data_IF_787455247644
#
_entry.id   IF_787455247644
#
_cell.length_a   1.000
_cell.length_b   1.000
_cell.length_c   1.000
_cell.angle_alpha   90.00
_cell.angle_beta   90.00
_cell.angle_gamma   90.00
#
_symmetry.space_group_name_H-M   'P 1'
#
loop_
_entity.id
_entity.type
_entity.pdbx_description
1 polymer ?
#
# COMPACT_ATOMS: atom_id res chain seq x y z
N UNK A 1 -43.55 -7.57 -6.70
CA UNK A 1 -42.67 -6.71 -5.96
C UNK A 1 -41.84 -5.83 -6.90
N UNK A 2 -41.35 -6.37 -7.76
CA UNK A 2 -40.20 -6.25 -8.76
C UNK A 2 -40.57 -4.56 -8.67
N UNK A 3 -41.80 -4.16 -9.85
CA UNK A 3 -41.97 -2.87 -9.79
C UNK A 3 -41.77 -1.57 -8.51
N UNK A 4 -42.32 -2.09 -7.07
CA UNK A 4 -42.58 -1.32 -6.17
C UNK A 4 -40.92 -1.06 -6.20
N UNK A 5 -39.86 -1.82 -5.87
CA UNK A 5 -38.49 -1.72 -5.87
C UNK A 5 -38.13 -0.42 -6.78
N UNK A 6 -38.19 -0.89 -8.03
CA UNK A 6 -37.71 -0.18 -8.68
C UNK A 6 -38.15 1.45 -9.27
N UNK A 7 -39.39 1.86 -8.61
CA UNK A 7 -40.26 3.10 -8.46
C UNK A 7 -39.05 3.95 -6.97
N UNK A 8 -38.86 3.11 -5.81
CA UNK A 8 -38.33 3.04 -4.74
C UNK A 8 -36.89 4.20 -4.91
N UNK A 9 -36.44 3.06 -6.02
CA UNK A 9 -34.65 2.94 -6.33
C UNK A 9 -34.66 4.78 -7.18
N UNK A 10 -35.57 4.42 -8.23
CA UNK A 10 -35.56 6.18 -9.09
C UNK A 10 -36.14 6.98 -8.23
N UNK A 11 -36.96 6.91 -6.90
CA UNK A 11 -37.21 8.00 -6.28
C UNK A 11 -35.47 8.49 -5.40
N UNK A 12 -34.91 7.43 -4.75
CA UNK A 12 -33.61 7.77 -4.29
C UNK A 12 -32.81 7.90 -5.27
N UNK A 13 -32.71 7.51 -6.43
CA UNK A 13 -31.44 8.43 -7.03
C UNK A 13 -31.95 9.68 -7.94
N UNK A 14 -33.17 10.10 -7.96
CA UNK A 14 -33.45 11.18 -8.33
C UNK A 14 -33.16 12.58 -7.18
N UNK A 15 -33.25 11.97 -5.97
CA UNK A 15 -33.11 12.90 -4.57
C UNK A 15 -31.85 13.03 -4.34
N UNK A 16 -30.76 11.92 -4.68
CA UNK A 16 -29.17 12.33 -4.51
C UNK A 16 -28.67 13.41 -5.70
N UNK A 17 -29.68 13.26 -6.93
CA UNK A 17 -29.30 14.28 -7.87
C UNK A 17 -29.64 15.40 -7.67
N UNK A 18 -30.68 15.79 -7.18
CA UNK A 18 -31.30 17.19 -6.77
C UNK A 18 -30.90 17.84 -6.00
N UNK A 19 -30.29 16.94 -4.93
CA UNK A 19 -29.55 17.61 -3.10
C UNK A 19 -28.06 17.29 -3.37
N UNK A 20 -27.34 17.17 -4.42
CA UNK A 20 -26.23 16.69 -4.59
C UNK A 20 -25.29 17.67 -4.08
N UNK A 21 -25.37 19.19 -3.88
CA UNK A 21 -24.94 20.02 -3.20
C UNK A 21 -24.54 20.00 -2.11
N UNK A 22 -26.14 19.45 -1.17
CA UNK A 22 -26.07 19.63 0.29
C UNK A 22 -25.50 17.94 0.92
N UNK A 23 -25.45 16.86 -0.14
CA UNK A 23 -25.07 15.51 0.10
C UNK A 23 -23.24 15.99 -0.25
N UNK A 24 -23.06 16.86 -0.94
CA UNK A 24 -21.51 16.78 -1.12
C UNK A 24 -21.06 17.73 0.04
N UNK A 25 -21.62 18.86 0.16
CA UNK A 25 -21.11 19.70 1.83
C UNK A 25 -21.20 18.82 2.82
N UNK A 26 -22.17 18.31 3.26
CA UNK A 26 -22.00 16.96 4.09
C UNK A 26 -20.86 15.50 3.93
N UNK A 27 -20.75 15.59 3.02
CA UNK A 27 -19.60 14.53 2.67
C UNK A 27 -18.54 15.45 3.34
N UNK A 28 -17.80 16.39 2.89
CA UNK A 28 -16.71 17.17 2.99
C UNK A 28 -16.81 17.79 4.57
N UNK A 29 -17.64 18.25 5.00
CA UNK A 29 -17.96 19.03 6.67
C UNK A 29 -18.18 18.07 7.38
N UNK A 30 -18.45 16.16 7.03
CA UNK A 30 -18.57 15.53 8.09
C UNK A 30 -20.27 15.34 8.66
N UNK A 31 -20.88 16.64 8.67
CA UNK A 31 -22.19 16.70 9.27
C UNK A 31 -23.25 17.68 8.05
N UNK A 32 -24.04 18.15 8.04
CA UNK A 32 -25.03 19.09 7.52
C UNK A 32 -25.52 20.23 8.53
N UNK A 33 -24.90 21.10 8.08
CA UNK A 33 -25.41 22.65 8.93
C UNK A 33 -26.95 22.65 8.18
N UNK A 34 -27.73 22.12 9.52
CA UNK A 34 -29.15 22.26 9.23
C UNK A 34 -29.92 23.45 9.41
N UNK A 35 -29.12 24.64 9.24
CA UNK A 35 -29.91 26.27 9.33
C UNK A 35 -29.65 26.57 8.03
N UNK A 36 -28.76 26.13 7.16
CA UNK A 36 -28.50 26.65 5.76
C UNK A 36 -29.29 25.87 4.69
N UNK A 37 -30.98 24.66 5.10
CA UNK A 37 -31.17 24.35 4.30
C UNK A 37 -32.68 24.18 4.65
N UNK A 38 -33.89 23.69 4.07
CA UNK A 38 -35.36 23.26 4.50
C UNK A 38 -35.16 22.56 5.17
N UNK A 39 -35.99 22.32 6.33
CA UNK A 39 -36.58 21.03 7.10
C UNK A 39 -37.25 20.00 6.42
N UNK A 40 -37.89 20.56 5.12
CA UNK A 40 -38.70 19.20 4.29
C UNK A 40 -37.49 18.04 3.37
N UNK A 41 -36.67 18.94 3.11
CA UNK A 41 -35.56 18.46 2.20
C UNK A 41 -34.94 17.67 3.54
N UNK A 42 -34.36 17.95 4.20
CA UNK A 42 -33.62 17.47 5.38
C UNK A 42 -34.89 15.63 5.82
N UNK A 43 -35.75 15.94 6.22
CA UNK A 43 -36.73 15.16 6.18
C UNK A 43 -36.78 13.99 5.34
N UNK A 44 -37.37 14.51 4.41
CA UNK A 44 -37.08 13.52 2.90
C UNK A 44 -35.73 12.41 2.64
N UNK A 45 -34.51 12.90 3.06
CA UNK A 45 -33.16 12.95 2.89
C UNK A 45 -33.10 11.78 3.94
N UNK A 46 -33.81 12.00 5.07
CA UNK A 46 -33.53 10.90 6.20
C UNK A 46 -34.58 9.84 5.69
N UNK A 47 -35.95 9.96 5.27
CA UNK A 47 -36.58 8.94 5.28
C UNK A 47 -35.81 8.00 3.89
N UNK A 48 -35.31 8.66 3.01
CA UNK A 48 -34.70 8.09 1.77
C UNK A 48 -33.23 7.39 2.15
N UNK A 49 -32.72 7.11 3.67
CA UNK A 49 -31.78 6.70 4.06
C UNK A 49 -30.37 7.22 3.42
N UNK A 50 -30.37 8.61 3.27
CA UNK A 50 -29.47 9.03 2.51
C UNK A 50 -28.71 9.57 3.79
N UNK A 51 -29.46 10.55 4.79
CA UNK A 51 -28.92 11.25 6.05
C UNK A 51 -29.81 10.00 6.83
N UNK A 52 -28.70 10.38 8.30
CA UNK A 52 -29.28 10.07 9.51
C UNK A 52 -28.38 10.79 10.80
N UNK A 53 -29.43 10.17 11.92
CA UNK A 53 -28.85 11.47 13.50
C UNK A 53 -28.55 10.12 14.08
N UNK A 54 -27.20 10.11 14.37
CA UNK A 54 -26.57 9.13 15.01
C UNK A 54 -27.68 9.01 16.72
N UNK A 55 -27.61 10.66 17.36
CA UNK A 55 -28.33 10.99 18.74
C UNK A 55 -29.22 11.63 18.32
N UNK A 56 -30.56 12.17 19.06
CA UNK A 56 -31.21 13.05 18.93
C UNK A 56 -30.78 14.59 19.29
N UNK A 57 -29.29 14.99 20.22
CA UNK A 57 -28.67 16.30 19.82
C UNK A 57 -28.07 15.99 18.61
N UNK A 58 -26.83 14.84 17.90
CA UNK A 58 -26.31 15.19 17.13
C UNK A 58 -26.80 15.55 15.69
N UNK A 59 -25.76 16.28 15.20
CA UNK A 59 -25.97 17.03 13.72
C UNK A 59 -26.19 15.97 12.60
N UNK A 60 -26.88 16.11 11.67
CA UNK A 60 -27.33 15.40 10.55
C UNK A 60 -25.91 15.05 9.87
N UNK A 61 -25.91 13.18 9.60
CA UNK A 61 -24.60 12.82 8.43
C UNK A 61 -25.07 11.90 7.80
N UNK A 62 -24.15 11.85 6.86
CA UNK A 62 -24.30 10.52 5.73
C UNK A 62 -24.35 9.33 6.29
N UNK A 63 -25.29 8.80 5.81
CA UNK A 63 -25.25 7.23 6.03
C UNK A 63 -24.05 6.42 5.35
N UNK A 64 -23.27 5.58 6.17
CA UNK A 64 -21.89 4.99 5.55
C UNK A 64 -22.37 4.19 3.88
N UNK A 65 -23.45 3.73 3.86
CA UNK A 65 -23.72 3.10 2.39
C UNK A 65 -23.43 4.41 1.04
N UNK A 66 -24.29 5.61 1.14
CA UNK A 66 -23.84 6.65 0.24
C UNK A 66 -22.57 6.88 0.47
N UNK A 67 -21.99 7.32 1.59
CA UNK A 67 -20.37 7.41 1.87
C UNK A 67 -19.63 6.76 1.03
N UNK A 68 -19.58 5.30 1.48
CA UNK A 68 -18.78 4.60 0.52
C UNK A 68 -19.33 4.91 -1.45
N UNK A 69 -20.44 4.63 -1.48
CA UNK A 69 -20.80 5.37 -2.89
C UNK A 69 -19.96 6.53 -3.52
N UNK A 70 -20.15 7.87 -2.82
CA UNK A 70 -19.43 8.76 -3.18
C UNK A 70 -17.73 8.67 -3.03
N UNK A 71 -17.42 7.76 -1.92
CA UNK A 71 -16.25 7.43 -2.08
C UNK A 71 -15.54 6.62 -3.51
N UNK A 72 -16.25 5.81 -3.26
CA UNK A 72 -15.97 4.86 -4.79
C UNK A 72 -15.80 5.69 -6.13
N UNK A 73 -16.95 6.89 -6.20
CA UNK A 73 -17.11 7.90 -7.36
C UNK A 73 -16.37 8.71 -7.44
N UNK A 74 -16.27 9.14 -5.99
CA UNK A 74 -15.24 10.57 -6.28
C UNK A 74 -13.47 9.75 -5.91
N UNK A 75 -13.05 8.58 -6.16
CA UNK A 75 -12.08 8.28 -5.91
C UNK A 75 -11.24 8.05 -7.18
N UNK A 76 -11.97 7.77 -7.90
CA UNK A 76 -11.00 8.00 -9.69
C UNK A 76 -10.95 9.49 -10.18
N UNK A 77 -11.70 10.84 -10.11
CA UNK A 77 -11.72 11.50 -10.51
C UNK A 77 -10.62 12.63 -9.58
N UNK A 78 -10.73 12.34 -8.34
CA UNK A 78 -9.29 12.81 -7.36
C UNK A 78 -8.35 12.13 -7.24
N UNK A 79 -7.99 11.14 -7.81
CA UNK A 79 -7.11 10.00 -7.83
C UNK A 79 -6.43 10.65 -8.75
N UNK A 80 -7.14 10.20 -9.83
CA UNK A 80 -6.66 11.08 -11.52
C UNK A 80 -5.90 12.18 -11.95
N UNK A 81 -6.64 13.37 -10.46
CA UNK A 81 -6.29 14.74 -11.13
C UNK A 81 -5.03 15.02 -9.88
N UNK A 82 -4.84 14.04 -8.80
CA UNK A 82 -3.55 14.33 -8.10
C UNK A 82 -2.50 13.74 -8.86
N UNK A 83 -2.58 12.79 -9.57
CA UNK A 83 -0.92 12.52 -10.21
C UNK A 83 -0.83 13.55 -11.61
N UNK A 84 -1.59 14.53 -11.57
CA UNK A 84 -1.59 15.08 -12.62
C UNK A 84 -0.88 16.44 -12.58
N UNK A 85 -0.82 16.82 -11.33
CA UNK A 85 -0.84 18.17 -10.44
C UNK A 85 0.22 18.93 -9.84
N UNK A 86 1.32 17.79 -9.59
CA UNK A 86 2.80 17.68 -8.72
C UNK A 86 3.85 18.48 -9.54
N UNK A 87 3.48 17.79 -10.71
CA UNK A 87 4.85 18.46 -11.62
C UNK A 87 4.19 20.03 -12.11
N UNK A 88 2.72 20.16 -12.31
CA UNK A 88 2.30 21.02 -12.94
C UNK A 88 2.54 22.30 -11.91
N UNK A 89 2.18 22.13 -10.52
CA UNK A 89 2.41 22.86 -9.48
C UNK A 89 3.72 23.64 -9.48
N UNK A 90 4.73 22.55 -9.71
CA UNK A 90 6.30 22.99 -9.44
C UNK A 90 6.12 24.21 -10.53
N UNK A 91 6.41 23.26 -11.78
CA UNK A 91 5.70 24.59 -13.29
C UNK A 91 5.32 26.45 -12.63
N UNK A 92 4.47 25.81 -12.06
CA UNK A 92 3.61 26.76 -11.57
C UNK A 92 4.60 28.02 -10.73
N UNK A 93 4.74 27.52 -9.92
CA UNK A 93 5.89 27.52 -8.75
C UNK A 93 7.09 28.96 -9.36
N UNK A 94 7.52 28.05 -10.19
CA UNK A 94 8.76 28.43 -10.92
C UNK A 94 8.40 29.97 -11.24
N UNK A 95 7.38 29.30 -12.39
CA UNK A 95 6.59 30.85 -12.89
C UNK A 95 5.98 32.11 -12.56
N UNK A 96 5.59 32.04 -10.68
CA UNK A 96 5.10 32.48 -10.15
C UNK A 96 6.84 33.06 -9.13
N UNK A 97 7.21 32.63 -9.08
CA UNK A 97 8.55 33.05 -8.73
C UNK A 97 9.62 34.26 -9.44
N UNK A 98 9.77 33.75 -10.78
CA UNK A 98 10.18 34.28 -11.81
C UNK A 98 9.51 35.95 -11.65
N UNK A 99 8.09 35.78 -12.13
CA UNK A 99 7.03 37.06 -12.20
C UNK A 99 7.55 37.78 -10.79
N UNK A 100 7.38 37.28 -9.57
CA UNK A 100 7.83 38.11 -8.28
C UNK A 100 9.34 38.39 -8.26
N UNK A 101 10.01 38.03 -8.47
CA UNK A 101 11.72 38.65 -8.89
C UNK A 101 11.61 39.84 -9.86
N UNK A 102 10.90 39.94 -11.10
CA UNK A 102 11.31 40.98 -12.19
C UNK A 102 10.06 42.45 -11.52
N UNK A 103 9.01 41.87 -10.97
CA UNK A 103 8.07 42.84 -10.58
C UNK A 103 8.81 43.29 -9.43
N UNK A 104 10.25 43.20 -8.52
CA UNK A 104 10.54 43.44 -7.70
C UNK A 104 12.05 44.49 -8.32
N UNK A 105 12.55 43.43 -9.46
CA UNK A 105 13.53 44.21 -10.41
C UNK A 105 12.98 46.10 -11.03
N UNK A 106 11.62 46.26 -11.31
CA UNK A 106 10.66 46.71 -11.96
C UNK A 106 10.40 47.70 -10.99
N UNK A 107 10.83 47.81 -9.84
CA UNK A 107 10.51 48.10 -8.66
C UNK A 107 8.69 48.42 -8.28
N UNK A 108 7.96 47.35 -8.78
CA UNK A 108 6.47 47.36 -8.92
C UNK A 108 6.47 46.26 -7.47
N UNK A 109 6.34 47.62 -6.52
CA UNK A 109 6.00 46.81 -5.70
C UNK A 109 4.63 46.30 -5.00
N UNK A 110 3.88 46.67 -5.64
CA UNK A 110 2.11 46.40 -5.20
C UNK A 110 2.18 44.73 -6.10
N UNK A 111 2.41 44.97 -7.31
CA UNK A 111 2.63 43.36 -8.20
C UNK A 111 3.33 42.68 -7.55
N UNK A 112 4.23 42.97 -7.05
CA UNK A 112 5.22 42.19 -6.35
C UNK A 112 4.80 41.59 -5.40
N UNK A 113 4.13 42.52 -4.05
CA UNK A 113 3.55 41.71 -3.54
C UNK A 113 2.30 40.90 -3.54
N UNK A 114 1.12 40.98 -4.61
CA UNK A 114 0.61 39.89 -5.13
C UNK A 114 0.70 38.28 -5.14
N UNK A 115 1.84 38.92 -6.39
CA UNK A 115 2.88 37.69 -6.75
C UNK A 115 3.40 36.92 -5.67
N UNK A 116 3.99 37.58 -4.46
CA UNK A 116 3.85 36.69 -3.69
C UNK A 116 2.76 36.11 -2.35
N UNK A 117 1.51 36.37 -2.27
CA UNK A 117 0.31 36.23 -1.96
C UNK A 117 0.36 34.87 -2.61
N UNK A 118 0.50 34.78 -3.86
CA UNK A 118 -0.33 33.72 -5.03
C UNK A 118 0.84 32.73 -4.68
N UNK A 119 1.78 33.29 -4.11
CA UNK A 119 2.86 31.49 -4.79
C UNK A 119 3.04 31.54 -3.50
N UNK A 120 2.60 31.94 -1.78
CA UNK A 120 2.11 31.18 -0.92
C UNK A 120 1.02 31.02 -0.66
N UNK A 121 0.12 30.80 -1.05
CA UNK A 121 -1.46 30.08 -1.45
C UNK A 121 -0.88 29.01 -2.24
N UNK A 122 -0.20 28.84 -3.26
CA UNK A 122 -0.34 28.14 -4.23
C UNK A 122 0.76 26.89 -3.07
N UNK A 123 1.85 27.84 -2.39
CA UNK A 123 2.77 26.51 -1.42
C UNK A 123 1.82 26.09 -0.22
N UNK A 124 0.74 26.65 0.23
CA UNK A 124 -0.20 26.15 1.03
C UNK A 124 -0.94 25.16 0.96
N UNK A 125 -1.78 25.24 -0.51
CA UNK A 125 -2.34 24.13 -1.55
C UNK A 125 -1.64 23.18 -1.54
N UNK A 126 -0.59 23.17 -2.08
CA UNK A 126 0.05 21.98 -2.43
C UNK A 126 0.28 21.54 -1.16
N UNK A 127 1.06 22.09 -0.12
CA UNK A 127 1.26 21.36 1.36
C UNK A 127 0.17 20.36 1.73
N UNK A 128 -0.82 20.89 1.92
CA UNK A 128 -2.36 20.60 2.05
C UNK A 128 -3.06 19.64 1.21
N UNK A 129 -3.20 19.58 0.33
CA UNK A 129 -2.92 18.28 -1.02
C UNK A 129 -2.19 17.16 -0.96
N UNK A 130 -0.83 16.99 -0.54
CA UNK A 130 0.06 16.43 0.15
C UNK A 130 -0.38 15.89 1.14
N UNK A 131 -0.56 16.17 2.06
CA UNK A 131 -1.02 16.17 3.79
C UNK A 131 -2.09 15.02 3.62
N UNK A 132 -3.28 15.75 2.87
CA UNK A 132 -4.48 15.09 3.10
C UNK A 132 -4.15 14.28 2.36
N UNK A 133 -3.67 13.45 1.09
CA UNK A 133 -3.44 12.36 0.57
C UNK A 133 -3.02 11.67 1.63
N UNK A 134 -1.75 11.57 2.08
CA UNK A 134 -1.33 10.94 2.70
C UNK A 134 -2.56 10.23 4.34
N UNK A 135 -2.59 11.16 4.20
CA UNK A 135 -3.71 10.86 5.65
C UNK A 135 -5.31 9.85 5.41
N UNK A 136 -5.82 9.75 3.64
CA UNK A 136 -6.29 9.47 3.24
C UNK A 136 -5.92 7.95 3.10
N UNK A 137 -4.68 7.57 2.46
CA UNK A 137 -4.01 6.45 2.64
C UNK A 137 -3.88 6.01 4.06
N UNK A 138 -3.33 6.53 5.10
CA UNK A 138 -3.37 5.92 6.37
C UNK A 138 -4.69 5.54 7.03
N UNK A 139 -5.48 6.32 6.55
CA UNK A 139 -7.18 5.49 7.06
C UNK A 139 -7.25 4.44 6.65
N UNK A 140 -7.53 4.20 5.24
CA UNK A 140 -7.37 3.04 4.63
C UNK A 140 -6.82 1.85 4.73
N UNK A 141 -5.81 2.00 4.95
CA UNK A 141 -4.53 0.62 5.42
C UNK A 141 -5.16 0.50 6.80
N UNK A 142 -4.85 1.40 8.17
CA UNK A 142 -5.61 1.30 9.60
C UNK A 142 -6.76 0.64 9.87
N UNK A 143 -7.95 0.56 8.51
CA UNK A 143 -9.28 -0.19 8.31
C UNK A 143 -9.08 -1.48 7.34
N UNK A 144 -7.72 -1.64 6.92
CA UNK A 144 -7.55 -3.12 6.35
C UNK A 144 -8.14 -3.23 5.35
N UNK A 145 -8.48 -2.10 4.25
CA UNK A 145 -9.31 -1.91 3.26
C UNK A 145 -10.83 -2.71 3.46
N UNK A 146 -11.72 -2.62 4.72
CA UNK A 146 -12.32 -3.16 5.20
C UNK A 146 -13.68 -3.09 4.54
N UNK A 147 -13.78 -1.94 3.51
CA UNK A 147 -15.26 -1.82 2.81
C UNK A 147 -15.17 -2.89 1.36
N UNK A 148 -14.23 -3.69 1.60
CA UNK A 148 -13.81 -4.73 0.41
C UNK A 148 -14.08 -6.22 0.92
N UNK A 149 -14.99 -7.36 0.39
CA UNK A 149 -15.41 -8.25 1.63
C UNK A 149 -14.85 -9.73 1.45
N UNK A 150 -14.18 -9.49 0.16
CA UNK A 150 -13.01 -11.04 -0.28
C UNK A 150 -11.39 -10.55 -0.34
N UNK A 151 -10.52 -11.55 0.01
CA UNK A 151 -8.98 -11.66 0.41
C UNK A 151 -8.37 -10.76 -1.07
N UNK A 152 -9.10 -11.56 -1.77
CA UNK A 152 -8.43 -11.53 -3.77
C UNK A 152 -8.74 -9.88 -3.75
N UNK A 153 -9.61 -9.46 -3.22
CA UNK A 153 -10.58 -7.98 -3.87
C UNK A 153 -9.47 -7.08 -2.73
N UNK A 154 -9.21 -7.40 -1.53
CA UNK A 154 -8.23 -6.36 -0.70
C UNK A 154 -6.82 -6.75 -0.88
N UNK A 155 -6.06 -7.60 -1.95
CA UNK A 155 -4.74 -7.87 -2.50
C UNK A 155 -4.85 -7.02 -3.05
N UNK A 156 -6.01 -7.09 -4.28
CA UNK A 156 -6.14 -5.69 -5.49
C UNK A 156 -6.17 -4.64 -5.13
N UNK A 157 -6.48 -4.04 -3.79
CA UNK A 157 -6.37 -2.63 -3.08
C UNK A 157 -5.03 -2.46 -2.88
N UNK A 158 -4.75 -3.36 -2.21
CA UNK A 158 -3.17 -3.23 -1.76
C UNK A 158 -2.33 -3.15 -2.45
N UNK A 159 -1.95 -3.45 -3.44
CA UNK A 159 -1.19 -3.73 -4.65
C UNK A 159 -1.84 -2.23 -5.30
N UNK A 160 -2.65 -1.86 -5.41
CA UNK A 160 -3.15 -0.49 -5.97
C UNK A 160 -2.69 1.01 -4.97
N UNK A 161 -2.94 0.58 -3.49
CA UNK A 161 -2.47 1.15 -2.98
C UNK A 161 -0.27 1.42 -3.07
N UNK A 162 -0.39 0.12 -3.19
CA UNK A 162 1.30 0.70 -3.06
C UNK A 162 2.19 1.38 -4.29
N UNK A 163 1.46 1.16 -5.32
CA UNK A 163 1.48 1.51 -6.32
C UNK A 163 1.37 3.30 -6.41
N UNK A 164 0.38 3.46 -5.96
CA UNK A 164 -0.15 4.93 -5.86
C UNK A 164 0.79 5.20 -4.81
N UNK A 165 1.70 4.95 -3.38
CA UNK A 165 2.21 5.26 -2.69
C UNK A 165 3.83 5.65 -3.35
N UNK A 166 4.18 4.58 -4.60
CA UNK A 166 5.30 4.67 -5.13
C UNK A 166 5.07 6.49 -6.54
N UNK A 167 4.29 6.12 -7.01
CA UNK A 167 3.76 7.17 -7.74
C UNK A 167 3.95 8.30 -7.02
N UNK A 168 3.72 8.76 -5.75
CA UNK A 168 3.98 9.84 -4.95
C UNK A 168 5.01 10.25 -4.26
N UNK A 169 5.99 9.10 -4.32
CA UNK A 169 7.42 9.27 -3.82
C UNK A 169 7.91 9.77 -5.21
N UNK A 170 7.85 9.15 -5.90
CA UNK A 170 9.10 9.58 -7.04
C UNK A 170 8.53 10.79 -7.43
N UNK A 171 7.07 11.67 -7.60
CA UNK A 171 6.44 12.64 -7.66
C UNK A 171 7.21 13.64 -6.59
N UNK A 172 7.41 13.54 -5.39
CA UNK A 172 8.29 13.83 -4.78
C UNK A 172 9.92 14.13 -5.20
N UNK A 173 10.55 13.35 -5.45
CA UNK A 173 11.82 13.20 -5.61
C UNK A 173 12.07 13.99 -6.80
N UNK A 174 10.99 14.22 -7.91
CA UNK A 174 11.26 15.21 -8.81
C UNK A 174 11.92 16.71 -8.34
N UNK A 175 11.56 16.64 -7.16
CA UNK A 175 11.36 17.95 -6.63
C UNK A 175 12.86 18.27 -6.00
N UNK A 176 13.70 19.22 -7.09
CA UNK A 176 14.69 19.47 -6.81
C UNK A 176 15.12 21.09 -5.86
N UNK A 177 15.05 20.94 -4.72
CA UNK A 177 15.29 21.77 -3.82
C UNK A 177 16.27 22.44 -4.03
N UNK A 178 17.11 21.80 -4.65
CA UNK A 178 18.27 22.84 -5.00
C UNK A 178 18.43 24.05 -6.23
N UNK A 179 17.60 23.26 -6.89
CA UNK A 179 16.58 24.93 -7.77
C UNK A 179 16.00 25.92 -7.59
N UNK A 180 14.97 25.09 -6.52
CA UNK A 180 14.20 25.98 -5.89
C UNK A 180 15.12 27.24 -4.85
N UNK A 181 16.44 26.82 -4.38
CA UNK A 181 17.44 27.41 -3.35
C UNK A 181 17.97 28.50 -4.51
N UNK A 182 18.35 28.06 -5.35
CA UNK A 182 19.21 28.87 -6.82
C UNK A 182 18.04 30.02 -7.13
N UNK A 183 16.45 29.84 -7.49
CA UNK A 183 15.49 30.61 -7.79
C UNK A 183 15.03 31.69 -6.83
N UNK A 184 15.16 30.98 -5.70
CA UNK A 184 14.66 31.53 -4.19
C UNK A 184 16.19 32.89 -3.84
N UNK A 185 17.28 32.35 -3.99
CA UNK A 185 18.49 33.24 -3.95
C UNK A 185 18.84 34.26 -2.70
N UNK A 186 19.16 35.46 -2.60
CA UNK A 186 19.17 36.07 -1.32
C UNK A 186 17.80 36.69 -0.94
N UNK A 187 16.45 36.68 -1.68
CA UNK A 187 15.16 36.90 -0.88
C UNK A 187 14.93 35.78 0.47
N UNK A 188 15.07 36.49 1.40
CA UNK A 188 14.56 35.95 2.79
C UNK A 188 12.93 35.40 2.62
N UNK A 189 12.42 35.66 1.52
CA UNK A 189 10.51 35.62 2.00
C UNK A 189 10.69 34.59 1.12
N UNK A 190 10.95 34.18 -0.12
CA UNK A 190 11.06 33.46 -0.81
C UNK A 190 11.69 32.10 0.06
N UNK A 191 13.15 32.26 0.64
CA UNK A 191 13.76 31.38 1.20
C UNK A 191 13.24 30.71 2.18
N UNK A 192 12.66 31.29 2.88
CA UNK A 192 11.44 31.22 4.45
C UNK A 192 10.48 30.22 3.37
N UNK A 193 9.65 30.41 2.27
CA UNK A 193 8.65 29.42 1.78
C UNK A 193 9.10 28.42 1.41
N UNK A 194 9.86 28.81 -0.01
CA UNK A 194 10.37 27.18 -1.07
C UNK A 194 11.29 26.96 -0.11
N UNK A 195 11.85 26.71 0.72
CA UNK A 195 13.24 25.94 1.10
C UNK A 195 13.37 26.03 2.71
N UNK A 196 12.67 26.58 3.31
CA UNK A 196 12.38 26.23 4.77
C UNK A 196 11.03 25.85 5.03
N UNK A 197 9.86 26.40 4.47
CA UNK A 197 8.27 25.76 4.86
C UNK A 197 8.60 24.66 4.00
N UNK A 198 8.30 24.47 2.59
CA UNK A 198 7.66 23.36 1.65
C UNK A 198 8.60 22.00 1.97
N UNK A 199 9.92 22.63 1.92
CA UNK A 199 10.98 21.77 1.94
C UNK A 199 10.71 20.58 3.54
N UNK A 200 10.27 21.23 4.86
CA UNK A 200 9.84 20.49 5.87
C UNK A 200 8.62 19.97 5.79
N UNK A 201 7.64 20.54 4.90
CA UNK A 201 6.24 19.82 4.28
C UNK A 201 6.71 18.76 3.70
N UNK A 202 7.19 18.46 2.88
CA UNK A 202 7.56 17.53 1.97
C UNK A 202 8.35 16.46 2.31
N UNK A 203 9.66 16.70 3.17
CA UNK A 203 10.51 15.78 3.82
C UNK A 203 8.90 14.71 4.74
N UNK A 204 8.39 15.34 5.65
CA UNK A 204 7.70 15.03 6.45
C UNK A 204 6.79 14.00 5.75
N UNK A 205 5.99 14.62 4.63
CA UNK A 205 5.57 13.84 3.93
C UNK A 205 5.79 12.20 3.29
N UNK A 206 7.20 12.45 2.48
CA UNK A 206 7.87 11.75 1.96
C UNK A 206 8.06 10.43 3.26
N UNK A 207 8.90 10.73 4.96
CA UNK A 207 8.75 9.95 5.93
C UNK A 207 7.45 9.43 6.34
N UNK A 208 6.30 10.06 6.03
CA UNK A 208 5.34 9.18 6.04
C UNK A 208 4.81 8.06 4.89
N UNK A 209 5.05 8.67 3.60
CA UNK A 209 4.80 7.78 2.80
C UNK A 209 5.43 6.36 3.07
N UNK A 210 6.62 6.56 3.11
CA UNK A 210 7.66 5.33 3.69
C UNK A 210 7.18 4.41 4.82
N UNK A 211 6.19 5.25 5.85
CA UNK A 211 5.65 4.35 6.87
C UNK A 211 4.69 3.66 5.89
N UNK A 212 3.75 4.54 5.53
CA UNK A 212 3.06 3.65 4.95
C UNK A 212 3.01 2.23 4.10
N UNK A 213 4.05 2.56 3.04
CA UNK A 213 4.81 1.46 2.32
C UNK A 213 5.23 0.23 2.65
N UNK A 214 5.88 0.36 3.88
CA UNK A 214 6.42 -0.80 5.05
C UNK A 214 5.10 -1.25 5.20
N UNK A 215 3.95 -0.84 5.99
CA UNK A 215 2.53 -1.44 6.60
C UNK A 215 1.94 -2.03 4.92
N UNK A 216 2.05 -1.80 3.99
CA UNK A 216 0.89 -2.30 2.73
C UNK A 216 1.97 -3.47 2.52
N UNK A 217 3.38 -3.73 2.37
CA UNK A 217 3.58 -4.61 2.39
C UNK A 217 3.45 -6.12 3.16
N UNK A 218 3.41 -5.61 4.66
CA UNK A 218 2.86 -6.28 5.88
C UNK A 218 1.65 -7.17 5.47
N UNK A 219 0.83 -6.20 5.08
CA UNK A 219 -0.69 -6.04 5.13
C UNK A 219 -0.78 -7.33 3.76
N UNK A 220 0.22 -7.14 2.83
CA UNK A 220 0.10 -8.03 1.41
C UNK A 220 0.55 -9.43 1.59
N UNK A 221 1.69 -9.68 2.82
CA UNK A 221 1.80 -10.77 3.28
C UNK A 221 1.09 -11.49 4.06
N UNK A 222 0.21 -10.63 5.09
CA UNK A 222 -0.50 -11.63 5.58
C UNK A 222 -1.99 -12.02 4.38
N UNK A 223 -2.68 -11.04 3.91
CA UNK A 223 -3.58 -11.47 2.88
C UNK A 223 -3.29 -12.72 1.99
N UNK A 224 -2.18 -12.61 1.56
CA UNK A 224 -1.29 -13.61 0.62
C UNK A 224 -1.50 -14.96 1.62
N UNK A 225 -1.07 -14.97 2.64
CA UNK A 225 -1.21 -16.16 4.07
C UNK A 225 -2.67 -16.59 3.78
N UNK A 226 -3.22 -15.23 4.18
CA UNK A 226 -4.39 -16.29 4.33
C UNK A 226 -5.57 -16.75 3.01
N UNK A 227 -5.06 -16.31 1.92
CA UNK A 227 -5.39 -16.79 0.99
C UNK A 227 -5.10 -18.19 0.79
N UNK A 228 -3.56 -18.62 0.64
CA UNK A 228 -3.06 -19.77 0.76
C UNK A 228 -3.28 -20.85 1.63
N UNK A 229 -3.97 -20.43 2.94
CA UNK A 229 -4.58 -20.98 4.17
C UNK A 229 -6.14 -21.51 3.02
N UNK A 230 -6.48 -20.61 2.79
CA UNK A 230 -7.88 -20.68 2.44
C UNK A 230 -8.06 -21.24 1.37
N UNK A 231 -7.09 -21.67 0.31
CA UNK A 231 -6.88 -22.57 -0.59
C UNK A 231 -6.78 -23.79 -0.41
N UNK A 232 -5.78 -24.39 0.48
CA UNK A 232 -5.56 -25.16 1.22
C UNK A 232 -6.58 -26.37 1.53
N UNK A 233 -7.56 -25.67 2.41
CA UNK A 233 -8.59 -25.59 3.21
C UNK A 233 -10.00 -26.26 2.12
N UNK A 234 -10.06 -25.65 1.04
CA UNK A 234 -10.89 -25.80 0.02
C UNK A 234 -10.51 -26.69 -1.20
N UNK A 235 -9.07 -26.86 -1.26
CA UNK A 235 -9.16 -28.33 -1.98
C UNK A 235 -8.86 -29.29 -0.94
N UNK A 236 -8.71 -29.53 0.88
CA UNK A 236 -8.96 -30.53 0.98
C UNK A 236 -10.08 -31.04 1.39
N UNK A 237 -10.83 -29.88 1.65
CA UNK A 237 -12.64 -30.01 1.73
C UNK A 237 -13.25 -30.68 0.06
N UNK A 238 -12.62 -30.18 -1.09
CA UNK A 238 -13.12 -30.68 -2.00
C UNK A 238 -12.45 -32.31 -2.47
N UNK A 239 -11.37 -32.32 -2.22
CA UNK A 239 -10.40 -33.94 -1.65
C UNK A 239 -11.58 -34.97 -1.46
N UNK A 240 -12.23 -34.69 0.23
CA UNK A 240 -12.80 -35.49 1.43
C UNK A 240 -13.93 -35.55 0.16
N UNK A 241 -14.57 -35.05 -0.42
CA UNK A 241 -15.66 -34.96 -1.24
C UNK A 241 -15.86 -35.68 -2.27
N UNK A 242 -14.82 -35.82 -2.90
CA UNK A 242 -14.61 -36.71 -4.15
C UNK A 242 -14.04 -38.13 -3.60
N UNK A 243 -13.62 -38.38 -2.33
CA UNK A 243 -13.21 -39.32 -1.42
C UNK A 243 -13.66 -39.49 -0.73
N UNK A 244 -15.22 -39.75 -0.36
CA UNK A 244 -15.75 -40.00 1.41
C UNK A 244 -14.95 -41.11 2.05
N UNK A 245 -14.22 -42.07 1.54
CA UNK A 245 -13.84 -42.91 2.25
C UNK A 245 -12.03 -42.91 2.63
N UNK A 246 -11.80 -41.39 2.14
CA UNK A 246 -10.39 -41.51 2.39
C UNK A 246 -9.77 -41.05 4.13
N UNK A 247 -9.43 -41.45 4.82
CA UNK A 247 -8.65 -41.53 5.58
C UNK A 247 -6.82 -41.26 5.51
N UNK A 248 -6.15 -40.25 6.64
CA UNK A 248 -5.18 -39.69 6.36
C UNK A 248 -4.39 -41.07 7.09
N UNK A 249 -3.10 -41.62 6.47
CA UNK A 249 -2.23 -42.60 6.07
C UNK A 249 -1.57 -42.40 7.82
N UNK A 250 -1.36 -43.39 8.33
CA UNK A 250 -0.14 -42.91 9.54
C UNK A 250 1.19 -42.43 8.70
N UNK A 251 1.69 -41.57 8.40
CA UNK A 251 2.83 -40.94 7.91
C UNK A 251 4.39 -40.87 8.63
N UNK A 252 3.79 -41.02 10.08
CA UNK A 252 4.73 -41.19 10.84
C UNK A 252 5.64 -42.51 10.64
N UNK A 253 5.06 -43.38 10.41
CA UNK A 253 5.04 -44.70 10.67
C UNK A 253 6.37 -45.32 8.92
N UNK A 254 6.06 -44.13 8.64
CA UNK A 254 6.71 -44.55 7.15
C UNK A 254 8.41 -44.47 6.93
N UNK A 255 9.24 -45.52 6.38
CA UNK A 255 11.12 -45.17 6.48
C UNK A 255 11.52 -44.16 6.00
N UNK A 256 10.95 -44.06 4.88
CA UNK A 256 10.68 -41.83 4.86
C UNK A 256 9.98 -41.40 5.39
N UNK A 257 9.84 -40.69 6.25
CA UNK A 257 8.82 -39.38 6.61
C UNK A 257 9.27 -38.43 5.68
N UNK A 258 7.91 -38.22 5.35
CA UNK A 258 7.65 -36.89 4.45
C UNK A 258 8.76 -35.66 4.90
N UNK A 259 8.88 -34.51 4.67
CA UNK A 259 9.79 -33.82 4.41
C UNK A 259 8.85 -32.55 5.63
N UNK A 260 7.46 -32.92 5.73
CA UNK A 260 6.46 -31.74 6.14
C UNK A 260 6.57 -32.37 7.84
N UNK A 261 6.33 -33.54 7.44
CA UNK A 261 6.77 -34.49 9.03
C UNK A 261 7.74 -34.34 9.93
N UNK A 262 8.95 -34.35 8.74
CA UNK A 262 10.08 -34.74 9.70
C UNK A 262 10.92 -32.69 9.64
N UNK A 263 10.68 -32.48 10.87
CA UNK A 263 10.81 -30.92 11.22
C UNK A 263 11.66 -30.80 12.44
N UNK A 264 11.95 -31.93 13.17
CA UNK A 264 13.12 -32.15 14.06
C UNK A 264 14.63 -31.61 13.21
N UNK A 265 15.38 -31.23 13.61
CA UNK A 265 17.33 -31.29 13.77
C UNK A 265 17.56 -32.77 13.85
N UNK A 266 18.40 -33.57 12.66
CA UNK A 266 18.66 -34.84 13.05
C UNK A 266 19.48 -34.62 14.17
N UNK A 267 19.31 -35.95 14.98
CA UNK A 267 19.29 -35.65 16.40
C UNK A 267 20.31 -37.21 16.44
N UNK A 268 20.82 -37.91 15.23
CA UNK A 268 22.21 -38.55 15.42
C UNK A 268 22.58 -37.66 13.93
N UNK A 269 24.01 -37.48 14.34
CA UNK A 269 24.75 -37.14 13.31
C UNK A 269 25.14 -38.56 12.41
N UNK A 270 25.78 -37.94 11.01
CA UNK A 270 25.81 -38.81 9.63
C UNK A 270 26.74 -39.73 10.55
N UNK A 271 26.59 -41.12 10.10
CA UNK A 271 27.62 -42.11 10.80
C UNK A 271 28.88 -41.93 9.73
N UNK A 272 29.79 -41.47 10.83
CA UNK A 272 30.95 -41.49 10.23
C UNK A 272 32.03 -42.85 10.42
N UNK A 273 32.46 -43.18 9.38
CA UNK A 273 33.38 -44.84 9.93
C UNK A 273 34.16 -44.41 11.16
N UNK A 274 34.56 -44.68 11.61
CA UNK A 274 35.73 -44.64 13.08
C UNK A 274 36.89 -45.26 12.51
N UNK A 275 37.95 -44.30 11.75
CA UNK A 275 38.99 -44.88 11.46
C UNK A 275 39.57 -45.24 12.62
N UNK A 276 39.89 -44.77 13.81
CA UNK A 276 40.59 -44.92 14.75
C UNK A 276 39.90 -46.35 16.07
N UNK A 277 39.26 -46.84 14.92
CA UNK A 277 38.84 -48.41 16.11
C UNK A 277 39.94 -49.22 15.77
N UNK A 278 40.77 -49.35 16.77
CA UNK A 278 41.79 -50.51 17.26
C UNK A 278 41.19 -52.21 16.79
N UNK A 279 39.97 -52.29 16.87
CA UNK A 279 39.64 -53.52 16.69
C UNK A 279 39.78 -53.66 14.94
N UNK A 280 39.28 -52.56 14.02
CA UNK A 280 39.50 -52.56 12.49
C UNK A 280 40.89 -52.24 12.00
N UNK A 281 42.18 -51.85 12.85
CA UNK A 281 43.16 -51.83 12.57
C UNK A 281 43.72 -52.94 11.41
N UNK A 282 43.57 -54.39 11.85
CA UNK A 282 43.93 -55.34 10.73
C UNK A 282 43.50 -55.00 9.81
N UNK A 283 41.91 -55.06 9.37
CA UNK A 283 41.41 -54.89 7.97
C UNK A 283 42.06 -53.66 7.25
N UNK A 284 42.38 -52.41 7.90
CA UNK A 284 42.39 -51.37 7.35
C UNK A 284 43.80 -51.75 7.00
N UNK A 285 45.05 -52.41 7.23
CA UNK A 285 46.63 -52.44 7.08
C UNK A 285 46.57 -53.55 5.97
N UNK A 286 45.64 -54.79 5.58
CA UNK A 286 45.28 -55.51 4.63
C UNK A 286 44.60 -54.68 3.30
N UNK A 287 43.78 -53.85 3.64
CA UNK A 287 43.61 -52.59 2.19
C UNK A 287 44.38 -51.73 1.75
N UNK A 288 45.65 -51.43 3.01
CA UNK A 288 46.48 -50.93 2.62
C UNK A 288 47.36 -51.10 1.76
N UNK A 289 47.82 -52.44 2.16
CA UNK A 289 48.67 -53.49 2.03
C UNK A 289 48.50 -53.61 0.33
N UNK A 290 47.25 -53.84 0.07
CA UNK A 290 46.31 -54.37 -1.52
C UNK A 290 46.65 -53.15 -2.26
N UNK A 291 46.52 -52.24 -2.03
CA UNK A 291 46.35 -50.82 -2.40
C UNK A 291 48.02 -50.42 -3.06
N UNK A 292 48.81 -50.44 -2.49
CA UNK A 292 50.41 -51.03 -2.53
C UNK A 292 50.64 -51.71 -3.70
N UNK A 293 50.09 -52.89 -3.32
CA UNK A 293 50.55 -54.03 -4.44
C UNK A 293 49.86 -53.42 -5.91
N UNK A 294 49.16 -52.78 -6.26
CA UNK A 294 48.84 -52.21 -7.28
C UNK A 294 49.48 -51.09 -7.72
N UNK A 295 49.70 -50.25 -7.08
CA UNK A 295 50.79 -49.57 -7.85
C UNK A 295 52.21 -49.88 -8.12
N UNK A 296 52.46 -51.35 -7.18
CA UNK A 296 53.83 -51.67 -7.40
C UNK A 296 53.43 -52.17 -8.72
N UNK A 297 52.30 -52.93 -9.18
CA UNK A 297 52.08 -53.56 -10.17
C UNK A 297 51.51 -53.11 -11.53
N UNK A 298 51.46 -51.37 -11.59
CA UNK A 298 51.37 -50.80 -12.57
C UNK A 298 52.88 -50.06 -12.69
N UNK A 299 53.89 -49.69 -12.34
CA UNK A 299 55.20 -49.59 -12.06
C UNK A 299 56.20 -50.69 -13.29
N UNK A 300 55.81 -51.78 -12.78
CA UNK A 300 56.11 -53.18 -13.54
C UNK A 300 55.79 -52.87 -14.92
N UNK A 301 54.55 -52.56 -15.04
CA UNK A 301 54.10 -52.79 -16.47
C UNK A 301 54.71 -51.52 -17.90
N UNK A 302 55.11 -50.45 -17.15
CA UNK A 302 55.44 -49.39 -18.07
C UNK A 302 56.94 -49.33 -18.28
N UNK A 303 57.61 -50.32 -17.62
CA UNK A 303 59.26 -50.15 -18.51
C UNK A 303 59.47 -51.47 -19.19
N UNK A 304 58.34 -52.13 -20.16
CA UNK A 304 58.19 -53.74 -20.65
C UNK A 304 57.89 -53.14 -22.09
N UNK A 305 58.72 -52.18 -22.52
CA UNK A 305 58.27 -52.53 -24.02
C UNK A 305 59.32 -51.38 -25.15
N UNK A 306 60.18 -51.89 -25.96
CA UNK A 306 60.59 -51.35 -27.09
C UNK A 306 59.28 -51.18 -27.91
#
# INVERSE_FOLDING_TARGET
MSQVLLQAGTKLLNALGRHSDLIMQAYINGSVKERDHSSKVLEQLVQLGVLWRPEAQSELRLKSAVRTLLEGSLQDERNRTINANVGASLASLKTLTEHYKEALHYNKFNEAAAHMSDLTEHVYQLSETLSNSVRVMFSRINNEFGYVSSVDAKIRENELAQKQVTDLLAQLECFRFDELSEIAGSNRELRHLLVVSLQQRFSKAAQELSVVQARLLDLLGRFREFQGRTRLLKGFLLHVEQQPDFAPGNYANLTNVPVLFNQSASIIGHAAADVNNVAQEQDYQEMVATLTHIHKKRATVDEGKP
#
